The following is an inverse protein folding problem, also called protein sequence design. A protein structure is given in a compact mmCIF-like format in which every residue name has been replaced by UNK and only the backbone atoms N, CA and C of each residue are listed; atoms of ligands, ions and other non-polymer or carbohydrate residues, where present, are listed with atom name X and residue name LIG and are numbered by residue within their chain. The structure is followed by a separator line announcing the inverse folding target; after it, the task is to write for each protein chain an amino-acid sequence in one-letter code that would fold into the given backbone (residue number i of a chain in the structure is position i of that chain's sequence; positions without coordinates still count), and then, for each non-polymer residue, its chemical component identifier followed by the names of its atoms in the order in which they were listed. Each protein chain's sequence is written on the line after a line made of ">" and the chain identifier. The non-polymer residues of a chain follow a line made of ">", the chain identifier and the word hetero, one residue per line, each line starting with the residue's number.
data_IF_669567605058
#
_entry.id   IF_669567605058
#
_cell.length_a   1.000
_cell.length_b   1.000
_cell.length_c   1.000
_cell.angle_alpha   90.00
_cell.angle_beta   90.00
_cell.angle_gamma   90.00
#
_symmetry.space_group_name_H-M   'P 1'
#
loop_
_entity.id
_entity.type
_entity.pdbx_description
1 polymer ?
#
# COMPACT_ATOMS: atom_id res chain seq x y z
N UNK A 1 -26.45 -12.96 28.73
CA UNK A 1 -27.48 -12.63 27.73
C UNK A 1 -27.00 -13.20 26.35
N UNK A 2 -26.56 -14.56 26.18
CA UNK A 2 -26.63 -15.15 24.59
C UNK A 2 -27.32 -14.44 23.88
N UNK A 3 -26.42 -13.93 22.82
CA UNK A 3 -26.63 -13.14 21.90
C UNK A 3 -26.47 -14.07 20.01
N UNK A 4 -28.14 -14.16 20.14
CA UNK A 4 -28.16 -15.13 19.01
C UNK A 4 -27.91 -14.87 17.76
N UNK A 5 -27.12 -15.86 17.50
CA UNK A 5 -26.37 -15.69 15.41
C UNK A 5 -27.38 -15.28 14.81
N UNK A 6 -27.44 -14.55 13.67
CA UNK A 6 -28.37 -14.18 12.81
C UNK A 6 -27.74 -15.41 12.16
N UNK A 7 -28.71 -16.61 11.73
CA UNK A 7 -28.87 -17.40 10.44
C UNK A 7 -27.86 -16.51 9.50
N UNK A 8 -26.70 -17.14 9.16
CA UNK A 8 -26.08 -16.82 7.82
C UNK A 8 -26.51 -17.36 6.36
N UNK A 9 -26.80 -16.56 5.41
CA UNK A 9 -27.44 -17.42 4.34
C UNK A 9 -26.28 -18.50 3.75
N UNK A 10 -26.99 -19.07 2.78
CA UNK A 10 -25.96 -19.90 2.02
C UNK A 10 -24.46 -19.14 1.40
N UNK A 11 -23.40 -19.66 1.82
CA UNK A 11 -22.21 -18.85 1.04
C UNK A 11 -22.34 -19.18 -0.53
N UNK A 12 -21.64 -18.02 -0.94
CA UNK A 12 -21.70 -17.35 -2.32
C UNK A 12 -20.38 -18.09 -2.64
N UNK A 13 -20.46 -19.15 -3.57
CA UNK A 13 -19.16 -19.44 -4.33
C UNK A 13 -18.50 -18.84 -5.60
N UNK A 14 -17.19 -18.42 -6.05
CA UNK A 14 -16.89 -17.44 -6.65
C UNK A 14 -15.61 -18.87 -7.28
N UNK A 15 -15.61 -18.83 -8.41
CA UNK A 15 -14.64 -19.50 -9.25
C UNK A 15 -13.68 -18.16 -10.12
N UNK A 16 -12.37 -17.80 -10.02
CA UNK A 16 -11.74 -16.70 -10.15
C UNK A 16 -10.83 -17.19 -10.91
N UNK A 17 -10.46 -17.10 -12.39
CA UNK A 17 -9.56 -17.58 -13.21
C UNK A 17 -8.09 -16.94 -12.75
N UNK A 18 -7.13 -17.43 -13.87
CA UNK A 18 -6.44 -17.03 -13.98
C UNK A 18 -6.04 -15.32 -14.09
N UNK A 19 -5.40 -14.39 -13.26
CA UNK A 19 -5.29 -13.36 -12.82
C UNK A 19 -6.51 -12.89 -12.94
N UNK A 20 -7.62 -12.67 -12.59
CA UNK A 20 -8.85 -12.17 -12.24
C UNK A 20 -8.83 -11.82 -10.72
N UNK A 21 -9.57 -10.91 -10.19
CA UNK A 21 -9.58 -10.59 -9.34
C UNK A 21 -11.50 -10.21 -8.48
N UNK A 22 -11.99 -10.80 -7.40
CA UNK A 22 -13.42 -10.49 -7.14
C UNK A 22 -13.28 -9.27 -6.33
N UNK A 23 -14.06 -8.06 -6.94
CA UNK A 23 -14.08 -7.00 -6.11
C UNK A 23 -15.55 -6.93 -5.45
N UNK A 24 -14.88 -6.63 -3.95
CA UNK A 24 -16.40 -6.40 -3.11
C UNK A 24 -16.06 -5.11 -2.51
N UNK A 25 -17.54 -4.61 -1.85
CA UNK A 25 -17.86 -4.05 -0.96
C UNK A 25 -18.93 -4.43 0.11
N UNK A 26 -18.44 -4.54 1.81
CA UNK A 26 -19.00 -4.47 2.38
C UNK A 26 -20.18 -4.29 2.80
N UNK A 27 -21.45 -4.69 3.20
CA UNK A 27 -22.51 -4.08 3.51
C UNK A 27 -22.18 -3.80 5.07
N UNK A 28 -23.34 -2.32 4.87
CA UNK A 28 -23.13 -1.43 6.39
C UNK A 28 -22.97 -1.91 7.73
N UNK A 29 -24.02 -2.61 7.74
CA UNK A 29 -23.98 -3.44 9.45
C UNK A 29 -23.43 -4.61 9.68
N UNK A 30 -22.95 -5.80 8.74
CA UNK A 30 -22.32 -6.59 9.71
C UNK A 30 -21.27 -7.29 8.44
N UNK A 31 -20.28 -7.93 9.10
CA UNK A 31 -19.02 -8.25 8.68
C UNK A 31 -19.61 -9.67 7.52
N UNK A 32 -18.66 -9.43 6.54
CA UNK A 32 -18.38 -10.34 5.77
C UNK A 32 -17.69 -10.95 5.71
N UNK A 33 -17.90 -12.76 5.99
CA UNK A 33 -16.50 -13.86 5.97
C UNK A 33 -16.48 -14.17 4.44
N UNK A 34 -14.68 -14.11 4.26
CA UNK A 34 -14.37 -14.96 3.05
C UNK A 34 -13.47 -16.51 3.81
N UNK A 35 -13.94 -17.12 2.25
CA UNK A 35 -12.79 -18.45 3.13
C UNK A 35 -12.50 -18.82 1.57
N UNK A 36 -10.86 -18.87 1.40
CA UNK A 36 -10.43 -19.85 0.28
C UNK A 36 -10.39 -21.01 -0.05
N UNK A 37 -11.12 -21.57 -0.79
CA UNK A 37 -11.52 -23.49 -0.72
C UNK A 37 -10.39 -24.05 -1.93
N UNK A 38 -9.70 -22.90 -2.96
CA UNK A 38 -8.86 -24.34 -3.24
C UNK A 38 -8.46 -23.02 -4.20
N UNK A 39 -7.38 -23.83 -4.90
CA UNK A 39 -5.87 -22.12 -5.22
C UNK A 39 -5.33 -21.44 -4.33
N UNK A 40 -5.01 -20.56 -5.15
CA UNK A 40 -4.14 -19.08 -4.20
C UNK A 40 -4.86 -18.18 -4.49
N UNK A 41 -4.99 -17.38 -3.49
CA UNK A 41 -5.94 -16.06 -3.06
C UNK A 41 -4.86 -15.08 -2.62
N UNK A 42 -4.80 -13.66 -3.09
CA UNK A 42 -4.37 -12.72 -1.52
C UNK A 42 -5.26 -11.31 -2.28
N UNK A 43 -5.33 -10.91 -0.75
CA UNK A 43 -5.66 -9.11 -0.41
C UNK A 43 -4.90 -8.46 -0.62
N UNK A 44 -4.33 -7.63 -1.48
CA UNK A 44 -3.28 -6.49 -1.72
C UNK A 44 -2.37 -7.07 -1.08
N UNK A 45 -1.70 -8.23 -1.81
CA UNK A 45 -0.46 -9.31 -1.69
C UNK A 45 -0.55 -9.84 -0.25
N UNK A 46 -1.63 -9.63 0.43
CA UNK A 46 -1.48 -10.84 1.72
C UNK A 46 -2.24 -12.15 1.60
N UNK A 47 -1.52 -13.39 1.64
CA UNK A 47 -2.18 -14.84 0.90
C UNK A 47 -3.35 -14.69 1.75
N UNK A 48 -3.91 -15.43 1.32
CA UNK A 48 -5.46 -15.72 2.26
C UNK A 48 -4.94 -17.44 2.50
N UNK A 49 -5.22 -17.85 4.14
CA UNK A 49 -5.19 -18.94 4.30
C UNK A 49 -6.05 -20.23 3.82
N UNK A 50 -5.65 -21.47 3.25
CA UNK A 50 -6.34 -22.04 2.68
C UNK A 50 -8.05 -22.68 4.13
N UNK A 51 -9.38 -23.00 3.61
CA UNK A 51 -10.07 -23.33 4.61
C UNK A 51 -10.37 -22.85 5.52
N UNK A 52 -9.45 -21.50 6.02
CA UNK A 52 -10.25 -21.04 7.17
C UNK A 52 -10.81 -19.98 6.82
N UNK A 53 -11.96 -19.46 7.79
CA UNK A 53 -12.98 -18.02 7.03
C UNK A 53 -12.18 -17.16 7.85
N UNK A 54 -11.93 -15.50 7.40
CA UNK A 54 -11.87 -14.58 7.82
C UNK A 54 -12.50 -13.63 7.72
N UNK A 55 -12.89 -12.64 9.06
CA UNK A 55 -13.57 -11.67 8.96
C UNK A 55 -13.34 -10.26 8.22
N UNK A 56 -14.04 -10.03 7.47
CA UNK A 56 -14.32 -8.49 7.08
C UNK A 56 -14.80 -7.18 7.65
N UNK A 57 -14.47 -6.21 8.35
CA UNK A 57 -15.73 -5.62 9.19
C UNK A 57 -16.52 -5.04 7.92
N UNK A 58 -17.70 -4.34 8.31
CA UNK A 58 -18.35 -3.98 7.61
C UNK A 58 -17.89 -2.03 6.83
N UNK A 59 -18.14 -2.37 5.79
CA UNK A 59 -18.07 -0.73 5.00
C UNK A 59 -16.60 -0.74 4.18
N UNK A 60 -15.84 -2.16 4.28
CA UNK A 60 -14.79 -1.98 3.79
C UNK A 60 -14.57 -2.36 2.02
N UNK A 61 -14.12 -1.96 1.58
CA UNK A 61 -13.63 -2.23 0.04
C UNK A 61 -12.23 -3.13 -0.44
N UNK A 62 -12.52 -4.33 -1.05
CA UNK A 62 -11.41 -4.92 -1.20
C UNK A 62 -11.03 -5.74 -2.65
N UNK A 63 -10.13 -6.42 -2.81
CA UNK A 63 -9.96 -6.94 -3.78
C UNK A 63 -9.64 -8.51 -3.32
N UNK A 64 -10.16 -9.36 -3.89
CA UNK A 64 -9.27 -10.53 -3.56
C UNK A 64 -8.97 -11.16 -5.03
N UNK A 65 -7.43 -11.39 -5.42
CA UNK A 65 -6.83 -11.37 -6.41
C UNK A 65 -6.29 -13.02 -6.43
N UNK A 66 -6.23 -13.79 -7.55
CA UNK A 66 -5.36 -14.88 -7.75
C UNK A 66 -4.57 -14.95 -9.07
N UNK A 67 -2.86 -15.43 -9.00
CA UNK A 67 -2.34 -15.63 -9.94
C UNK A 67 -2.14 -16.93 -10.70
N UNK A 68 -2.94 -17.60 -10.31
CA UNK A 68 -3.37 -19.06 -10.70
C UNK A 68 -4.69 -19.49 -10.36
N UNK A 69 -5.65 -19.08 -10.63
CA UNK A 69 -6.87 -19.54 -10.66
C UNK A 69 -7.27 -20.16 -8.86
N UNK A 70 -8.59 -19.50 -8.55
CA UNK A 70 -8.71 -19.83 -7.15
C UNK A 70 -10.44 -20.31 -7.25
N UNK A 71 -10.92 -20.82 -5.86
CA UNK A 71 -12.23 -20.67 -5.83
C UNK A 71 -12.77 -19.95 -4.47
N UNK A 72 -13.33 -19.22 -4.07
CA UNK A 72 -13.32 -18.07 -2.51
C UNK A 72 -14.90 -18.53 -2.55
N UNK A 73 -15.26 -18.58 -1.68
CA UNK A 73 -16.70 -18.48 -0.15
C UNK A 73 -16.38 -17.19 0.28
N UNK A 74 -18.17 -16.22 -0.21
CA UNK A 74 -18.64 -15.25 0.59
C UNK A 74 -19.40 -15.48 1.49
N UNK A 75 -19.78 -15.46 2.91
CA UNK A 75 -20.81 -15.47 3.48
C UNK A 75 -20.71 -13.89 4.27
N UNK A 76 -22.13 -13.54 3.80
CA UNK A 76 -23.14 -12.50 4.80
C UNK A 76 -23.04 -11.23 3.69
N UNK A 77 -23.34 -9.91 4.02
CA UNK A 77 -24.13 -8.91 3.38
C UNK A 77 -23.00 -8.26 1.84
N UNK A 78 -23.20 -7.96 0.94
CA UNK A 78 -22.24 -7.11 0.17
C UNK A 78 -23.42 -6.41 -0.69
N UNK A 79 -22.60 -5.03 -0.87
CA UNK A 79 -23.34 -3.90 -1.30
C UNK A 79 -22.97 -4.24 -2.77
N UNK A 80 -21.72 -4.46 -3.30
CA UNK A 80 -20.54 -4.69 -4.61
C UNK A 80 -20.35 -6.04 -4.24
N UNK A 81 -20.42 -6.82 -5.57
CA UNK A 81 -19.27 -7.54 -5.90
C UNK A 81 -19.56 -8.36 -7.26
N UNK A 82 -18.53 -8.29 -7.69
CA UNK A 82 -18.12 -8.54 -9.27
C UNK A 82 -16.35 -9.28 -9.38
N UNK A 83 -16.65 -9.93 -10.16
CA UNK A 83 -15.39 -10.54 -10.98
C UNK A 83 -14.56 -9.81 -12.11
N UNK A 84 -13.38 -9.10 -11.75
CA UNK A 84 -12.72 -8.33 -12.80
C UNK A 84 -11.62 -9.03 -13.40
N UNK A 85 -11.58 -9.46 -14.41
CA UNK A 85 -10.68 -9.87 -16.02
C UNK A 85 -9.46 -8.86 -16.03
N UNK A 86 -9.38 -7.73 -16.37
CA UNK A 86 -8.82 -7.01 -16.54
C UNK A 86 -8.21 -5.91 -15.53
N UNK A 87 -7.02 -6.34 -14.77
CA UNK A 87 -5.83 -6.04 -13.98
C UNK A 87 -4.70 -5.69 -14.28
N UNK A 88 -4.56 -4.26 -13.04
CA UNK A 88 -2.86 -3.84 -13.53
C UNK A 88 -2.16 -4.43 -12.34
N UNK A 89 -2.45 -5.81 -12.06
CA UNK A 89 -1.89 -6.63 -11.03
C UNK A 89 0.09 -7.08 -11.67
N UNK A 90 -0.38 -7.40 -13.27
CA UNK A 90 1.28 -7.61 -13.71
C UNK A 90 2.06 -6.86 -13.81
N UNK A 91 2.06 -5.07 -14.09
CA UNK A 91 2.14 -3.99 -13.83
C UNK A 91 2.96 -3.91 -12.54
N UNK A 92 2.18 -4.24 -11.70
CA UNK A 92 2.73 -3.92 -10.13
C UNK A 92 3.82 -4.74 -9.53
N UNK A 93 3.42 -6.50 -10.04
CA UNK A 93 4.16 -7.23 -9.90
C UNK A 93 6.08 -7.05 -10.55
N UNK A 94 5.75 -6.53 -11.83
CA UNK A 94 6.85 -6.35 -12.38
C UNK A 94 7.37 -4.61 -11.81
N UNK A 95 7.18 -4.30 -11.35
CA UNK A 95 7.66 -2.94 -10.53
C UNK A 95 8.62 -3.53 -9.40
N UNK A 96 7.79 -4.25 -8.59
CA UNK A 96 8.30 -4.80 -7.64
C UNK A 96 9.46 -6.03 -7.28
N UNK A 97 9.64 -6.36 -8.68
CA UNK A 97 10.83 -7.18 -9.08
C UNK A 97 11.72 -6.29 -9.55
N UNK A 98 11.70 -5.20 -10.10
CA UNK A 98 12.43 -4.27 -10.59
C UNK A 98 13.14 -3.55 -8.95
N UNK A 99 12.06 -3.24 -8.27
CA UNK A 99 12.56 -3.12 -6.79
C UNK A 99 13.53 -3.53 -5.93
N UNK A 100 13.02 -4.89 -5.95
CA UNK A 100 13.61 -5.89 -5.54
C UNK A 100 15.54 -5.93 -5.66
N UNK A 101 15.29 -6.33 -6.98
CA UNK A 101 16.59 -6.48 -8.10
C UNK A 101 17.48 -5.36 -7.25
N UNK A 102 16.78 -3.72 -7.02
CA UNK A 102 17.78 -2.87 -6.43
C UNK A 102 17.82 -2.75 -4.94
N UNK A 103 16.67 -3.47 -4.21
CA UNK A 103 17.09 -3.91 -2.52
C UNK A 103 18.30 -4.41 -2.79
N UNK A 104 18.70 -5.66 -3.61
CA UNK A 104 19.31 -6.77 -3.49
C UNK A 104 20.93 -6.31 -4.11
N UNK A 105 21.33 -5.18 -4.93
CA UNK A 105 22.12 -4.68 -5.38
C UNK A 105 22.61 -3.56 -4.54
N UNK A 106 21.68 -2.60 -3.60
CA UNK A 106 21.90 -1.93 -2.28
C UNK A 106 22.64 -2.96 -1.29
N UNK A 107 22.26 -4.10 -1.25
CA UNK A 107 22.51 -4.83 -0.10
C UNK A 107 23.80 -5.45 -0.28
N UNK A 108 24.28 -5.80 -1.39
CA UNK A 108 25.45 -6.41 -1.68
C UNK A 108 26.41 -5.20 -1.98
N UNK A 109 26.18 -4.39 -1.86
CA UNK A 109 27.19 -2.55 -1.84
C UNK A 109 28.19 -2.96 -0.75
N UNK A 110 29.17 -3.16 -0.92
CA UNK A 110 30.56 -3.23 0.01
C UNK A 110 31.27 -1.46 0.24
N UNK A 111 30.70 -0.57 -1.14
CA UNK A 111 31.28 0.56 -0.88
C UNK A 111 30.31 1.28 0.34
N UNK A 112 31.54 2.08 0.98
CA UNK A 112 31.25 3.09 1.79
C UNK A 112 30.17 4.23 1.51
N UNK A 113 29.89 4.54 0.28
CA UNK A 113 29.13 5.69 -0.52
C UNK A 113 27.59 5.51 0.01
N UNK A 114 27.47 6.40 0.71
CA UNK A 114 26.15 5.87 1.19
C UNK A 114 24.66 5.89 -0.05
N UNK A 115 24.87 6.22 -0.89
CA UNK A 115 24.06 6.04 -2.31
C UNK A 115 24.42 4.85 -2.74
N UNK A 116 25.09 4.28 -2.67
CA UNK A 116 25.75 2.64 -3.57
C UNK A 116 24.45 2.19 -2.47
N UNK A 117 24.52 2.37 -1.32
CA UNK A 117 23.88 0.97 -0.52
C UNK A 117 22.56 1.43 0.08
N UNK A 118 22.07 1.96 -0.95
CA UNK A 118 20.80 2.87 -0.45
C UNK A 118 19.59 2.38 -1.40
N UNK A 119 18.51 1.32 -0.71
CA UNK A 119 18.04 0.84 -1.62
C UNK A 119 16.61 1.67 -2.43
N UNK A 120 15.70 1.48 -2.70
CA UNK A 120 14.49 2.13 -3.49
C UNK A 120 14.24 3.39 -2.84
N UNK A 121 13.49 4.43 -3.00
CA UNK A 121 12.78 5.02 -2.63
C UNK A 121 11.55 5.19 -3.21
N UNK A 122 10.13 5.26 -3.13
CA UNK A 122 9.41 4.84 -3.83
C UNK A 122 8.06 5.55 -3.42
N UNK A 123 7.96 6.86 -4.37
CA UNK A 123 6.57 7.43 -4.03
C UNK A 123 5.54 7.61 -4.78
N UNK A 124 4.65 6.82 -4.19
CA UNK A 124 3.16 6.43 -5.49
C UNK A 124 2.35 8.18 -4.93
N UNK A 125 2.13 8.54 -6.56
CA UNK A 125 1.40 10.12 -6.43
C UNK A 125 0.36 9.23 -7.45
N UNK A 126 -0.88 10.63 -7.87
CA UNK A 126 -2.00 10.23 -8.28
C UNK A 126 -3.21 11.31 -7.52
N UNK A 127 -4.47 10.78 -8.16
CA UNK A 127 -5.53 11.96 -7.73
C UNK A 127 -6.23 10.70 -6.88
N UNK A 128 -7.01 11.62 -5.84
CA UNK A 128 -7.43 11.00 -5.00
C UNK A 128 -8.91 9.82 -5.55
N UNK A 129 -8.71 8.53 -5.14
CA UNK A 129 -9.47 6.89 -5.63
C UNK A 129 -9.02 6.38 -6.51
N UNK A 130 -6.98 6.83 -6.69
CA UNK A 130 -6.64 6.31 -8.07
C UNK A 130 -5.77 4.81 -7.42
N UNK A 131 -5.66 4.23 -5.98
CA UNK A 131 -5.48 2.90 -5.74
C UNK A 131 -4.00 3.25 -5.28
N UNK A 132 -3.78 4.45 -4.91
CA UNK A 132 -1.88 4.45 -4.10
C UNK A 132 -1.85 3.63 -3.09
N UNK A 133 -3.11 3.68 -2.26
CA UNK A 133 -2.93 3.03 -0.22
C UNK A 133 -2.93 1.67 -0.88
N UNK A 134 -3.68 1.12 -1.75
CA UNK A 134 -3.79 -0.23 -2.43
C UNK A 134 -2.51 -0.40 -2.75
N UNK A 135 -1.74 0.10 -3.91
CA UNK A 135 -0.06 0.05 -4.49
C UNK A 135 1.24 -0.18 -3.08
N UNK A 136 0.94 1.02 -2.42
CA UNK A 136 1.63 0.76 -1.28
C UNK A 136 1.99 -0.19 -0.64
N UNK A 137 0.24 -0.70 -0.02
CA UNK A 137 0.19 -2.33 1.12
C UNK A 137 0.64 -3.21 -0.25
N UNK A 138 0.54 -3.33 -1.18
CA UNK A 138 1.00 -4.71 -1.94
C UNK A 138 2.59 -4.68 -2.37
N UNK A 139 3.19 -3.18 -2.72
CA UNK A 139 4.59 -3.74 -2.46
C UNK A 139 5.11 -3.88 -1.42
N UNK A 140 4.74 -3.03 -0.38
CA UNK A 140 5.15 -3.68 1.39
C UNK A 140 4.86 -4.96 1.31
N UNK A 141 3.64 -5.65 1.26
CA UNK A 141 3.17 -6.81 1.45
C UNK A 141 4.83 -8.40 0.76
N UNK A 142 4.87 -7.66 -0.71
CA UNK A 142 5.31 -8.79 -1.24
C UNK A 142 7.03 -8.28 -0.76
N UNK A 143 7.10 -7.40 -0.64
CA UNK A 143 9.05 -7.21 0.33
C UNK A 143 9.10 -7.55 1.45
N UNK A 144 7.91 -7.67 2.12
CA UNK A 144 8.08 -8.46 3.67
C UNK A 144 7.95 -9.69 3.34
N UNK A 145 7.19 -10.54 2.35
CA UNK A 145 7.26 -11.87 1.86
C UNK A 145 8.62 -12.20 1.70
N UNK A 146 9.45 -11.35 0.88
CA UNK A 146 10.70 -11.94 0.10
C UNK A 146 11.92 -11.25 1.15
N UNK A 147 11.34 -10.85 2.57
CA UNK A 147 12.43 -11.07 3.86
C UNK A 147 12.82 -9.57 4.27
N UNK A 148 12.28 -8.33 2.99
CA UNK A 148 12.83 -7.37 3.25
C UNK A 148 12.10 -6.41 4.23
N UNK A 149 12.62 -5.43 5.01
CA UNK A 149 12.31 -4.83 6.49
C UNK A 149 11.92 -3.35 5.58
N UNK A 150 11.00 -3.14 4.06
CA UNK A 150 10.97 -1.79 4.08
C UNK A 150 10.13 -0.87 4.97
N UNK A 151 10.58 0.89 5.10
CA UNK A 151 9.66 1.93 5.70
C UNK A 151 8.49 2.27 4.85
N UNK A 152 7.36 2.24 5.75
CA UNK A 152 6.00 2.42 4.92
C UNK A 152 6.34 4.17 5.41
N UNK A 153 5.81 5.12 4.49
CA UNK A 153 6.27 6.42 4.85
C UNK A 153 4.11 7.17 4.26
N UNK A 154 3.44 7.22 5.12
CA UNK A 154 2.27 8.08 4.71
C UNK A 154 2.44 8.91 5.11
N UNK A 155 2.32 9.83 4.12
CA UNK A 155 1.87 11.68 3.48
C UNK A 155 0.91 12.10 3.67
N UNK A 156 -0.59 11.24 3.92
CA UNK A 156 -1.60 11.70 3.51
C UNK A 156 -2.36 11.68 4.85
N UNK A 157 -2.35 13.30 5.08
CA UNK A 157 -2.94 13.02 6.39
C UNK A 157 -4.24 13.16 6.48
N UNK A 158 -5.31 13.17 5.33
CA UNK A 158 -6.52 13.39 5.43
C UNK A 158 -7.29 11.62 5.59
N UNK A 159 -6.39 11.17 5.37
CA UNK A 159 -6.57 9.42 4.75
C UNK A 159 -5.56 8.26 5.15
N UNK A 160 -5.05 8.91 6.30
CA UNK A 160 -3.78 8.31 6.49
C UNK A 160 -3.77 6.57 7.17
N UNK A 161 -3.46 5.28 6.59
CA UNK A 161 -3.60 4.30 7.17
C UNK A 161 -2.23 3.57 8.54
N UNK A 162 -1.96 4.58 9.00
CA UNK A 162 -0.65 4.69 10.29
C UNK A 162 -1.78 4.69 11.14
N UNK A 163 -2.31 5.78 11.21
CA UNK A 163 -2.42 6.11 12.54
C UNK A 163 -4.50 7.29 12.08
N UNK A 164 -4.43 7.77 13.44
CA UNK A 164 -5.63 8.96 13.12
C UNK A 164 -5.42 10.04 12.06
N UNK A 165 -6.39 10.80 11.30
CA UNK A 165 -6.41 11.68 10.56
C UNK A 165 -5.82 12.91 11.33
N UNK A 166 -5.02 13.89 9.87
CA UNK A 166 -4.16 14.93 10.42
C UNK A 166 -2.67 14.45 10.53
N UNK A 167 -2.09 13.12 10.70
CA UNK A 167 -1.01 12.92 11.00
C UNK A 167 0.17 12.65 9.71
N UNK A 168 1.45 12.86 9.95
CA UNK A 168 2.25 12.27 8.92
C UNK A 168 3.28 11.32 9.82
N UNK A 169 3.03 9.98 9.18
CA UNK A 169 3.70 8.78 9.98
C UNK A 169 4.94 7.94 9.09
N UNK A 170 5.40 7.38 9.67
CA UNK A 170 6.57 6.30 8.92
C UNK A 170 6.64 4.83 9.86
N UNK A 171 6.66 3.66 9.53
CA UNK A 171 6.87 2.37 10.50
C UNK A 171 7.61 1.72 9.60
N UNK A 172 8.27 1.00 9.75
CA UNK A 172 9.32 0.05 9.92
C UNK A 172 7.90 -1.29 9.35
N UNK A 173 8.22 -2.00 8.15
CA UNK A 173 6.98 -3.55 8.15
C UNK A 173 8.06 -4.60 8.05
N UNK A 174 7.98 -4.89 9.37
CA UNK A 174 8.91 -6.01 9.80
C UNK A 174 7.89 -7.68 9.94
N UNK A 175 6.97 -7.27 9.97
CA UNK A 175 6.36 -8.61 9.73
C UNK A 175 5.33 -8.61 8.87
N UNK A 176 4.67 -9.89 8.30
CA UNK A 176 3.61 -9.75 7.47
C UNK A 176 2.30 -8.86 7.89
N UNK A 177 1.91 -7.85 6.59
CA UNK A 177 0.67 -7.37 6.83
C UNK A 177 -0.70 -8.07 7.16
N UNK A 178 -1.46 -8.19 7.65
CA UNK A 178 -2.47 -8.87 7.56
C UNK A 178 -3.42 -8.11 6.79
N UNK A 179 -4.37 -9.16 6.28
CA UNK A 179 -5.40 -8.65 5.23
C UNK A 179 -6.64 -7.62 5.57
N UNK A 180 -6.77 -7.85 6.65
CA UNK A 180 -7.64 -7.40 8.03
C UNK A 180 -7.09 -6.39 8.55
N UNK A 181 -6.25 -6.70 9.48
CA UNK A 181 -5.84 -5.71 10.36
C UNK A 181 -4.93 -4.84 10.16
N UNK A 182 -4.44 -5.14 8.77
CA UNK A 182 -3.82 -4.30 8.11
C UNK A 182 -2.02 -4.46 8.56
N UNK A 183 -1.43 -2.96 8.55
CA UNK A 183 -0.13 -2.56 9.28
C UNK A 183 -0.30 -2.96 10.54
N UNK A 184 0.79 -4.19 11.09
CA UNK A 184 1.35 -3.99 12.49
C UNK A 184 1.97 -2.64 12.97
N UNK A 185 1.58 -2.04 13.72
CA UNK A 185 1.82 -0.90 14.35
C UNK A 185 2.95 -0.98 15.36
N UNK A 186 4.10 -1.44 15.34
CA UNK A 186 4.92 -1.87 17.00
C UNK A 186 5.33 0.05 17.43
N UNK A 187 6.39 0.60 16.24
CA UNK A 187 7.16 1.54 16.64
C UNK A 187 6.71 2.61 15.67
N UNK A 188 5.83 3.35 15.35
CA UNK A 188 5.93 4.36 13.79
C UNK A 188 6.33 5.95 14.50
N UNK A 189 6.69 6.43 13.97
CA UNK A 189 7.27 7.90 13.58
C UNK A 189 5.75 8.41 13.47
N UNK A 190 5.46 9.62 14.12
CA UNK A 190 4.20 9.80 13.77
C UNK A 190 4.31 11.53 14.13
N UNK A 191 3.99 12.27 13.45
CA UNK A 191 3.66 13.98 13.69
C UNK A 191 3.00 14.30 13.46
N UNK A 192 1.60 15.06 14.29
CA UNK A 192 0.63 16.14 14.37
C UNK A 192 0.46 16.82 13.71
N UNK A 193 -0.14 17.18 12.43
CA UNK A 193 -0.31 18.36 11.53
C UNK A 193 -1.33 19.21 12.12
N UNK A 194 -2.63 18.57 12.67
CA UNK A 194 -3.43 19.29 13.47
C UNK A 194 -4.98 19.17 11.98
N UNK A 195 -4.99 18.71 11.02
CA UNK A 195 -5.81 19.35 10.07
C UNK A 195 -6.11 18.09 9.16
N UNK A 196 -6.80 17.65 8.37
CA UNK A 196 -7.23 16.73 7.09
C UNK A 196 -6.69 17.39 5.72
N UNK A 197 -6.38 18.62 5.55
CA UNK A 197 -5.78 18.67 4.59
C UNK A 197 -4.82 19.99 4.66
N UNK A 198 -4.03 20.33 3.72
CA UNK A 198 -2.26 20.71 4.17
C UNK A 198 -2.62 22.49 3.83
N UNK A 199 -3.95 22.41 3.26
CA UNK A 199 -4.03 24.01 2.41
C UNK A 199 -4.49 24.92 4.36
N UNK A 200 -4.61 24.52 5.20
CA UNK A 200 -4.54 25.03 6.51
C UNK A 200 -3.02 25.69 6.86
N UNK A 201 -2.15 25.56 6.27
CA UNK A 201 -0.64 25.61 6.25
C UNK A 201 0.38 25.30 5.84
N UNK A 202 0.59 25.23 4.94
CA UNK A 202 1.39 24.19 3.94
C UNK A 202 2.85 24.29 4.28
N UNK A 203 3.26 25.24 4.70
CA UNK A 203 4.52 25.66 5.71
C UNK A 203 4.73 25.08 6.70
N UNK A 204 4.20 24.34 7.39
CA UNK A 204 3.61 23.62 8.77
C UNK A 204 3.77 22.48 8.30
N UNK A 205 2.94 21.70 6.97
CA UNK A 205 3.11 20.70 5.99
C UNK A 205 4.53 20.35 5.92
N UNK A 206 5.16 21.16 5.30
CA UNK A 206 6.64 21.20 4.52
C UNK A 206 7.59 20.96 5.93
N UNK A 207 7.41 21.61 6.96
CA UNK A 207 8.10 21.56 7.64
C UNK A 207 8.17 20.08 8.73
N UNK A 208 7.05 19.77 8.58
CA UNK A 208 6.86 18.20 9.38
C UNK A 208 7.50 16.85 8.17
N UNK A 209 7.20 17.74 6.94
CA UNK A 209 8.05 16.21 6.10
C UNK A 209 9.25 16.09 6.20
N UNK A 210 9.97 17.29 6.19
CA UNK A 210 11.22 17.65 6.51
C UNK A 210 12.06 17.25 8.24
N UNK A 211 11.10 17.00 8.72
CA UNK A 211 11.77 16.60 10.37
C UNK A 211 11.46 15.24 10.27
N UNK A 212 10.40 14.44 9.70
CA UNK A 212 10.06 13.47 9.32
C UNK A 212 11.07 12.28 8.88
N UNK A 213 11.50 13.46 7.61
CA UNK A 213 12.74 12.94 6.43
C UNK A 213 14.23 12.60 6.94
N UNK A 214 14.55 13.89 8.18
CA UNK A 214 15.81 13.72 8.85
C UNK A 214 16.03 12.30 9.83
N UNK A 215 14.82 12.35 10.46
CA UNK A 215 14.37 11.16 11.58
C UNK A 215 14.63 9.74 10.68
N UNK A 216 13.93 9.58 9.60
CA UNK A 216 14.29 8.35 8.80
C UNK A 216 15.80 8.51 8.08
N UNK A 217 16.46 9.26 8.00
CA UNK A 217 17.92 9.40 7.62
C UNK A 217 18.99 8.95 8.80
N UNK A 218 18.46 9.21 10.08
CA UNK A 218 19.19 8.72 11.01
C UNK A 218 19.11 7.35 11.24
N UNK A 219 17.42 6.68 11.38
CA UNK A 219 17.63 5.68 11.07
C UNK A 219 18.51 4.56 10.26
N UNK A 220 18.15 4.94 8.88
CA UNK A 220 18.93 4.33 7.58
C UNK A 220 20.02 4.36 7.80
N UNK A 221 21.11 5.81 8.42
CA UNK A 221 22.43 5.39 9.08
C UNK A 221 22.91 4.49 9.54
N UNK A 222 21.59 4.39 10.91
CA UNK A 222 22.27 3.40 12.00
C UNK A 222 21.53 1.94 11.36
N UNK A 223 21.02 1.78 10.48
CA UNK A 223 20.53 0.27 10.21
C UNK A 223 20.73 0.23 8.37
N UNK A 224 21.93 -0.54 8.36
CA UNK A 224 22.04 -1.53 6.84
C UNK A 224 21.36 -1.50 6.03
N UNK A 225 20.73 -2.85 6.98
CA UNK A 225 19.48 -3.82 6.62
C UNK A 225 17.88 -3.04 5.95
N UNK A 226 17.82 -1.85 6.39
CA UNK A 226 16.54 -0.83 6.47
C UNK A 226 17.04 0.29 5.50
N UNK A 227 18.45 0.53 5.53
CA UNK A 227 18.54 1.40 4.12
C UNK A 227 18.44 0.97 2.84
N UNK A 228 18.92 -0.38 2.52
CA UNK A 228 18.56 -1.51 1.58
C UNK A 228 17.37 -1.48 1.48
N UNK A 229 16.29 -1.85 2.31
CA UNK A 229 15.19 -2.61 1.99
C UNK A 229 14.41 -1.26 1.24
N UNK A 230 14.57 0.09 1.80
CA UNK A 230 14.21 1.06 1.66
C UNK A 230 13.23 1.68 1.90
N UNK A 231 11.98 2.32 1.57
CA UNK A 231 10.98 2.96 1.57
C UNK A 231 9.68 3.48 0.75
N UNK A 232 8.82 2.91 0.97
CA UNK A 232 7.27 3.22 -0.02
C UNK A 232 6.82 4.44 0.87
N UNK A 233 6.18 5.46 0.04
CA UNK A 233 5.95 6.70 0.02
C UNK A 233 4.80 6.78 -0.22
N UNK A 234 3.23 6.69 0.70
CA UNK A 234 2.13 7.11 0.13
C UNK A 234 1.65 8.46 0.19
N UNK A 235 1.35 9.32 -0.51
CA UNK A 235 0.99 10.65 -1.01
C UNK A 235 -0.71 11.09 -1.04
N UNK A 236 -0.99 11.99 -0.56
CA UNK A 236 -2.54 12.59 -0.66
C UNK A 236 -2.78 12.39 -2.18
N UNK A 237 -3.88 12.97 -2.80
CA UNK A 237 -4.62 12.61 -3.77
C UNK A 237 -4.97 14.40 -4.19
N UNK A 238 -4.28 15.43 -3.81
CA UNK A 238 -3.82 16.66 -4.29
C UNK A 238 -3.00 16.61 -4.95
N UNK A 239 -3.39 16.62 -6.39
CA UNK A 239 -1.72 16.77 -7.76
C UNK A 239 -1.71 18.00 -8.43
N UNK A 240 -2.57 19.02 -8.03
CA UNK A 240 -2.64 20.41 -9.30
C UNK A 240 -2.28 21.30 -8.17
N UNK A 241 -1.97 22.64 -8.80
CA UNK A 241 -1.65 23.84 -7.87
C UNK A 241 -0.78 23.64 -6.57
N UNK A 242 -1.20 24.46 -5.01
CA UNK A 242 -0.22 24.31 -4.02
C UNK A 242 -0.06 22.49 -3.74
N UNK A 243 -0.87 21.49 -4.07
CA UNK A 243 -0.86 19.94 -4.29
C UNK A 243 0.41 19.05 -4.92
N UNK A 244 0.67 19.76 -5.65
CA UNK A 244 1.49 19.31 -6.94
C UNK A 244 3.36 20.15 -6.21
N UNK A 245 2.74 21.07 -5.87
CA UNK A 245 3.95 21.88 -4.92
C UNK A 245 4.82 20.99 -4.19
N UNK A 246 3.63 20.30 -3.18
CA UNK A 246 4.04 19.64 -1.88
C UNK A 246 4.43 18.50 -2.11
N UNK A 247 4.02 17.50 -3.39
CA UNK A 247 4.79 16.75 -3.91
C UNK A 247 5.78 16.47 -4.27
N UNK A 248 6.24 17.69 -5.19
CA UNK A 248 7.65 17.99 -5.22
C UNK A 248 8.51 18.33 -4.17
N UNK A 249 8.12 18.99 -3.35
CA UNK A 249 8.99 18.84 -1.88
C UNK A 249 9.14 17.55 -1.37
N UNK A 250 8.14 16.67 -1.10
CA UNK A 250 7.91 15.74 -0.55
C UNK A 250 9.20 14.50 -1.40
N UNK A 251 8.91 14.37 -2.76
CA UNK A 251 9.90 13.75 -3.86
C UNK A 251 11.65 14.46 -3.26
N UNK A 252 11.57 16.07 -3.40
CA UNK A 252 13.13 15.89 -2.99
C UNK A 252 13.26 16.11 -1.25
N UNK A 253 12.66 16.04 -0.54
CA UNK A 253 12.87 16.30 0.80
C UNK A 253 12.90 14.50 1.24
N UNK A 254 12.01 13.80 0.85
CA UNK A 254 12.99 11.96 1.00
C UNK A 254 13.89 11.86 -0.01
N UNK A 255 14.59 12.29 -0.58
CA UNK A 255 15.45 11.74 -1.68
C UNK A 255 14.72 10.35 -2.09
N UNK A 256 13.49 10.65 -3.42
CA UNK A 256 12.50 9.46 -3.73
C UNK A 256 13.53 9.02 -5.31
N UNK A 257 13.41 8.36 -5.28
CA UNK A 257 14.29 7.80 -6.60
C UNK A 257 13.44 7.18 -7.78
N UNK A 258 12.35 6.79 -7.70
CA UNK A 258 11.08 5.89 -7.90
C UNK A 258 9.65 6.45 -7.91
N UNK A 259 9.46 7.01 -9.19
CA UNK A 259 7.55 7.72 -8.78
C UNK A 259 7.21 6.91 -9.30
N UNK A 260 6.03 6.46 -8.95
CA UNK A 260 5.13 5.65 -9.35
C UNK A 260 3.47 6.64 -9.51
N UNK A 261 3.17 7.06 -10.40
CA UNK A 261 2.46 7.44 -10.90
C UNK A 261 1.10 7.06 -11.15
N UNK A 262 0.09 6.76 -10.57
CA UNK A 262 -1.18 6.47 -11.23
C UNK A 262 -2.53 7.16 -11.22
N UNK A 263 -3.53 7.08 -11.96
CA UNK A 263 -4.84 7.75 -11.90
C UNK A 263 -4.83 8.66 -13.42
N UNK A 264 -4.01 9.31 -13.93
CA UNK A 264 -4.26 9.47 -15.71
C UNK A 264 -3.62 8.84 -16.95
N UNK A 265 -4.99 8.33 -18.26
CA UNK A 265 -4.06 7.88 -19.27
C UNK A 265 -4.95 8.78 -19.98
N UNK A 266 -4.80 10.42 -19.83
CA UNK A 266 -5.27 11.28 -20.94
C UNK A 266 -4.09 12.74 -20.94
N UNK A 267 -3.16 12.56 -21.45
CA UNK A 267 -2.00 13.59 -22.05
C UNK A 267 -1.17 12.93 -22.80
N UNK A 268 -0.46 11.59 -22.97
CA UNK A 268 0.66 11.34 -23.70
C UNK A 268 0.00 9.80 -24.26
N UNK A 269 0.46 10.16 -26.02
CA UNK A 269 0.02 9.09 -27.20
C UNK A 269 0.94 7.74 -26.83
N UNK A 270 1.07 7.17 -25.87
CA UNK A 270 2.25 6.66 -25.62
C UNK A 270 1.70 5.28 -24.33
N UNK A 271 1.81 3.78 -24.36
CA UNK A 271 1.72 3.20 -23.51
C UNK A 271 0.82 3.31 -22.35
N UNK A 272 -0.28 3.47 -21.86
CA UNK A 272 -0.58 3.89 -20.65
C UNK A 272 0.19 2.84 -19.31
N UNK A 273 0.73 3.01 -18.03
CA UNK A 273 0.84 2.84 -16.51
C UNK A 273 2.59 2.73 -17.08
N UNK A 274 2.94 3.80 -15.72
CA UNK A 274 4.16 3.77 -15.02
C UNK A 274 5.37 4.51 -16.38
N UNK A 275 5.47 6.45 -16.12
CA UNK A 275 6.16 6.70 -16.44
C UNK A 275 7.43 6.81 -15.60
N UNK A 276 8.63 5.88 -15.32
CA UNK A 276 9.31 5.87 -14.21
C UNK A 276 10.30 7.43 -14.79
N UNK A 277 10.46 8.66 -13.89
CA UNK A 277 11.29 9.32 -14.30
C UNK A 277 12.57 8.85 -13.13
N UNK A 278 13.61 8.66 -14.23
CA UNK A 278 15.15 8.58 -13.30
C UNK A 278 15.60 9.30 -13.29
N UNK A 279 16.19 10.10 -12.65
CA UNK A 279 17.08 11.23 -12.28
C UNK A 279 18.46 10.80 -11.92
#
# INVERSE_FOLDING_TARGET
>A
MSSAAAAAGPARQFNLATESELRVEVGQESPLRVRLVSGTAEIFGTELPPENWISIPPRHKFAIFTWHGATVELEGTTEVEYVADETPMVSYVNVHAILDARRSRAKASQSAELDSSQGPRVIVVGPTDSGKSSLCRMLLSWACKQGWKPTFVDLDIGQGSITMPGCIAATPIELPIDAVEGIPLEIPIVYFYGHTTPSVSAELYKVLVKELAQTLERQFTGNAESRAAGMVINTMGWVEGLGYELLLHAIDTLNANVVLVLGQVLAYGGNPLISAWHR
#
